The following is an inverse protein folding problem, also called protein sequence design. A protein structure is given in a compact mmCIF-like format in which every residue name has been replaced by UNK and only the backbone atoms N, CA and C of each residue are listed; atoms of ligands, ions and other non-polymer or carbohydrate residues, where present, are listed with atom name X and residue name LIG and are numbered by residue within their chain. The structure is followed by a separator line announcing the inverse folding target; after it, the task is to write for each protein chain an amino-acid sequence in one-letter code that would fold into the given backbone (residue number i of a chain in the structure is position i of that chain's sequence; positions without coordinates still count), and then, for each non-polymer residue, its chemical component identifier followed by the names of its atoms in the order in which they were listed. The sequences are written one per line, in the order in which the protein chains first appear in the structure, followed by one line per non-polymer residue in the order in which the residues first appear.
data_IF_984825869835
#
_entry.id   IF_984825869835
#
_cell.length_a   1.000
_cell.length_b   1.000
_cell.length_c   1.000
_cell.angle_alpha   90.00
_cell.angle_beta   90.00
_cell.angle_gamma   90.00
#
_symmetry.space_group_name_H-M   'P 1'
#
loop_
_entity.id
_entity.type
_entity.pdbx_description
1 polymer ?
#
# COMPACT_ATOMS: atom_id res chain seq x y z
N UNK A 1 -35.47 -17.68 -38.50
CA UNK A 1 -34.22 -16.80 -38.52
C UNK A 1 -33.99 -15.77 -37.42
N UNK A 2 -33.62 -17.10 -36.19
CA UNK A 2 -32.82 -17.02 -34.72
C UNK A 2 -31.92 -17.45 -34.37
N UNK A 3 -30.73 -17.26 -34.87
CA UNK A 3 -29.46 -17.42 -34.49
C UNK A 3 -28.83 -16.75 -34.60
N UNK A 4 -28.97 -15.31 -35.03
CA UNK A 4 -27.89 -14.17 -34.58
C UNK A 4 -28.21 -13.82 -33.12
N UNK A 5 -28.53 -14.21 -31.98
CA UNK A 5 -28.35 -13.64 -30.62
C UNK A 5 -26.72 -14.56 -29.91
N UNK A 6 -26.70 -15.93 -30.93
CA UNK A 6 -25.58 -16.62 -29.29
C UNK A 6 -24.10 -15.93 -30.50
N UNK A 7 -24.56 -15.77 -31.50
CA UNK A 7 -22.69 -15.48 -31.80
C UNK A 7 -22.43 -14.10 -31.49
N UNK A 8 -22.80 -13.24 -30.79
CA UNK A 8 -22.93 -12.13 -30.17
C UNK A 8 -21.96 -12.32 -28.77
N UNK A 9 -22.67 -12.97 -28.31
CA UNK A 9 -22.47 -13.40 -26.68
C UNK A 9 -21.32 -14.50 -27.11
N UNK A 10 -20.88 -15.24 -27.80
CA UNK A 10 -19.63 -15.96 -28.00
C UNK A 10 -18.54 -15.21 -28.09
N UNK A 11 -18.52 -13.90 -28.82
CA UNK A 11 -17.60 -13.44 -29.34
C UNK A 11 -17.15 -12.24 -28.52
N UNK A 12 -17.96 -11.83 -27.22
CA UNK A 12 -17.37 -11.11 -26.33
C UNK A 12 -16.58 -11.77 -25.33
N UNK A 13 -16.77 -13.32 -24.87
CA UNK A 13 -15.81 -14.14 -24.22
C UNK A 13 -14.16 -14.43 -24.88
N UNK A 14 -13.88 -13.91 -25.82
CA UNK A 14 -12.37 -14.15 -26.15
C UNK A 14 -11.41 -12.94 -25.94
N UNK A 15 -11.74 -11.73 -25.95
CA UNK A 15 -11.12 -10.83 -25.33
C UNK A 15 -10.85 -11.05 -23.80
N UNK A 16 -10.38 -11.91 -23.04
CA UNK A 16 -9.90 -12.54 -21.95
C UNK A 16 -8.72 -11.43 -21.75
N UNK A 17 -9.09 -10.05 -21.36
CA UNK A 17 -8.23 -9.32 -21.20
C UNK A 17 -7.47 -10.16 -19.89
N UNK A 18 -6.29 -10.30 -19.47
CA UNK A 18 -5.55 -11.02 -18.57
C UNK A 18 -5.74 -9.90 -17.23
N UNK A 19 -6.43 -9.46 -16.12
CA UNK A 19 -6.29 -9.12 -15.46
C UNK A 19 -4.86 -9.61 -14.83
N UNK A 20 -3.71 -8.45 -14.72
CA UNK A 20 -2.71 -8.74 -14.15
C UNK A 20 -2.93 -8.07 -12.83
N UNK A 21 -3.03 -8.41 -12.22
CA UNK A 21 -3.18 -8.14 -10.80
C UNK A 21 -1.85 -7.83 -10.55
N UNK A 22 -1.30 -6.35 -11.05
CA UNK A 22 -0.55 -6.38 -10.22
C UNK A 22 -0.32 -5.43 -8.58
N UNK A 23 0.17 -6.21 -7.61
CA UNK A 23 -0.33 -6.19 -6.43
C UNK A 23 0.32 -4.28 -6.14
N UNK A 24 -0.36 -3.77 -5.32
CA UNK A 24 -0.30 -2.87 -5.01
C UNK A 24 1.16 -2.32 -5.31
N UNK A 25 1.73 -1.08 -6.04
CA UNK A 25 3.24 -1.05 -6.09
C UNK A 25 3.49 0.19 -5.44
N UNK A 26 4.50 -0.01 -4.32
CA UNK A 26 5.16 0.74 -3.67
C UNK A 26 5.44 2.12 -4.11
N UNK A 27 4.43 2.97 -3.83
CA UNK A 27 4.32 4.67 -4.42
C UNK A 27 5.82 5.37 -3.30
N UNK A 28 6.76 5.63 -4.13
CA UNK A 28 7.87 6.40 -3.51
C UNK A 28 7.11 8.07 -3.04
N UNK A 29 7.42 8.22 -2.02
CA UNK A 29 6.93 9.61 -1.15
C UNK A 29 8.33 10.07 -0.10
N UNK A 30 8.00 11.41 0.37
CA UNK A 30 8.85 12.20 0.86
C UNK A 30 8.99 11.96 2.20
N UNK A 31 9.92 12.21 3.01
CA UNK A 31 10.30 12.34 4.46
C UNK A 31 8.93 13.39 5.18
N UNK A 32 8.58 14.33 4.61
CA UNK A 32 7.79 15.57 4.63
C UNK A 32 6.15 14.68 4.30
N UNK A 33 5.99 14.16 3.62
CA UNK A 33 4.66 13.47 3.20
C UNK A 33 4.44 12.02 4.33
N UNK A 34 5.34 11.34 4.58
CA UNK A 34 5.13 10.68 6.03
C UNK A 34 5.05 11.58 7.16
N UNK A 35 5.81 12.58 7.70
CA UNK A 35 5.42 13.96 8.34
C UNK A 35 3.44 13.76 8.53
N UNK A 36 3.21 14.06 7.63
CA UNK A 36 2.03 14.73 7.50
C UNK A 36 1.23 13.27 7.60
N UNK A 37 1.44 12.26 7.50
CA UNK A 37 0.37 11.33 7.81
C UNK A 37 0.92 10.90 8.70
N UNK A 38 1.58 10.92 9.65
CA UNK A 38 1.58 10.65 11.36
C UNK A 38 0.72 11.69 11.64
N UNK A 39 0.93 12.52 11.52
CA UNK A 39 -0.20 13.82 11.92
C UNK A 39 -1.60 13.93 11.64
N UNK A 40 -1.90 13.44 10.48
CA UNK A 40 -2.92 12.67 10.27
C UNK A 40 -3.90 11.86 10.88
N UNK A 41 -3.08 10.58 10.85
CA UNK A 41 -3.57 9.24 11.34
C UNK A 41 -3.13 9.31 12.76
N UNK A 42 -2.32 9.23 13.60
CA UNK A 42 -2.10 9.11 14.73
C UNK A 42 -2.32 10.63 15.86
N UNK A 43 -2.49 11.83 14.99
CA UNK A 43 -3.14 12.90 15.78
C UNK A 43 -1.65 13.25 16.56
N UNK A 44 -0.70 12.79 16.18
CA UNK A 44 0.66 13.50 17.00
C UNK A 44 1.92 13.87 16.18
N UNK A 45 2.74 14.78 16.78
CA UNK A 45 3.72 15.22 15.85
C UNK A 45 4.70 14.11 15.38
N UNK A 46 4.98 14.41 14.30
CA UNK A 46 6.11 13.41 13.20
C UNK A 46 7.55 13.27 13.99
N UNK A 47 7.74 14.20 15.03
CA UNK A 47 9.13 14.40 15.05
C UNK A 47 9.35 13.64 16.74
N UNK A 48 8.54 13.17 16.94
CA UNK A 48 7.77 12.39 18.50
C UNK A 48 8.74 10.84 18.13
N UNK A 49 8.66 10.55 16.65
CA UNK A 49 9.04 9.59 15.93
C UNK A 49 10.72 9.12 15.43
N UNK A 50 11.01 10.35 15.33
CA UNK A 50 12.94 10.05 14.43
C UNK A 50 13.82 9.31 15.08
N UNK A 51 13.76 9.53 16.53
CA UNK A 51 14.73 8.60 17.77
C UNK A 51 13.97 7.71 18.40
N UNK A 52 12.60 7.31 18.29
CA UNK A 52 11.85 6.75 19.08
C UNK A 52 12.04 4.98 19.81
N UNK A 53 12.47 4.22 20.52
CA UNK A 53 12.62 3.23 20.61
C UNK A 53 13.84 2.42 19.66
N UNK A 54 13.36 1.44 19.41
CA UNK A 54 14.93 1.10 18.56
C UNK A 54 14.84 0.83 17.30
N UNK A 55 13.74 1.13 16.61
CA UNK A 55 12.97 0.85 15.07
C UNK A 55 12.54 1.89 14.75
N UNK A 56 12.26 3.41 15.33
CA UNK A 56 11.69 4.43 14.93
C UNK A 56 12.82 5.66 14.28
N UNK A 57 13.15 5.53 13.28
CA UNK A 57 13.90 6.51 12.80
C UNK A 57 15.60 6.22 11.53
N UNK A 58 16.44 6.25 11.61
CA UNK A 58 17.52 6.00 10.75
C UNK A 58 18.30 4.83 11.37
N UNK A 59 17.76 4.84 12.64
CA UNK A 59 18.29 3.36 12.81
C UNK A 59 17.08 1.75 12.72
N UNK A 60 18.31 0.89 12.51
CA UNK A 60 17.58 -0.33 12.43
C UNK A 60 18.43 -1.58 12.47
N UNK A 61 18.02 -2.66 13.45
CA UNK A 61 19.21 -3.67 13.77
C UNK A 61 18.22 -4.65 14.18
N UNK A 62 18.57 -5.72 15.22
CA UNK A 62 17.89 -6.84 15.60
C UNK A 62 17.79 -6.77 17.25
N UNK A 63 17.78 -5.17 17.35
CA UNK A 63 17.40 -5.24 18.88
C UNK A 63 15.71 -5.49 19.26
N UNK A 64 15.59 -5.66 20.81
CA UNK A 64 14.25 -5.44 21.16
C UNK A 64 13.17 -4.99 20.84
N UNK A 65 11.88 -5.03 20.77
CA UNK A 65 10.73 -4.01 20.44
C UNK A 65 10.82 -3.66 21.58
N UNK A 66 10.43 -2.06 22.17
CA UNK A 66 10.69 -1.67 23.33
C UNK A 66 8.64 -1.73 23.58
N UNK A 67 8.00 -1.43 22.66
CA UNK A 67 6.54 -1.55 22.46
C UNK A 67 5.76 -1.48 21.38
N UNK A 68 4.55 -1.84 21.56
CA UNK A 68 3.75 -1.33 20.39
C UNK A 68 4.08 -0.46 19.02
N UNK A 69 4.53 0.58 19.30
CA UNK A 69 4.60 1.68 18.85
C UNK A 69 6.31 1.23 17.89
N UNK A 70 6.86 0.76 18.69
CA UNK A 70 8.40 0.14 18.11
C UNK A 70 8.40 -0.88 17.45
N UNK A 71 6.59 -1.68 17.31
CA UNK A 71 6.83 -2.49 16.38
C UNK A 71 6.78 -2.34 14.64
#
# INVERSE_FOLDING_TARGET
MRTLSVYCCLLLCLCSSAIVESGPRRVKRSIGEFGDMIRAKAQREALLYNNYGNHCGVQGGNEPVVDEVDR
#
